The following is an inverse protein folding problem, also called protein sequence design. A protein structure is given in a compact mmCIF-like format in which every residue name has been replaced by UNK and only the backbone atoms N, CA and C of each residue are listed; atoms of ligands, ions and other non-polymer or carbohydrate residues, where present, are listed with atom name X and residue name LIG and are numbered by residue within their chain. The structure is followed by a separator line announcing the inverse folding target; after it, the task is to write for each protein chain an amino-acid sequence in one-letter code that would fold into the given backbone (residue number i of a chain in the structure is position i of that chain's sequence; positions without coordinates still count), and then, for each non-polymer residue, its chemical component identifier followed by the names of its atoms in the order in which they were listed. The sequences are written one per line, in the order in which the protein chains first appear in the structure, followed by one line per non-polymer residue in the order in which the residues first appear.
data_IF_977948675450
#
_entry.id   IF_977948675450
#
_cell.length_a   1.000
_cell.length_b   1.000
_cell.length_c   1.000
_cell.angle_alpha   90.00
_cell.angle_beta   90.00
_cell.angle_gamma   90.00
#
_symmetry.space_group_name_H-M   'P 1'
#
loop_
_entity.id
_entity.type
_entity.pdbx_description
1 polymer ?
#
# COMPACT_ATOMS: atom_id res chain seq x y z
N UNK A 1 4.87 0.36 3.84
CA UNK A 1 6.01 0.01 3.55
C UNK A 1 6.84 1.91 3.52
N UNK A 2 7.49 2.24 3.56
CA UNK A 2 7.58 3.66 4.31
C UNK A 2 9.27 3.96 4.14
N UNK A 3 10.14 3.48 3.70
CA UNK A 3 11.22 3.59 3.12
C UNK A 3 11.52 4.15 1.85
N UNK A 4 10.86 5.01 1.65
CA UNK A 4 10.83 6.27 0.08
C UNK A 4 11.64 7.12 1.03
N UNK A 5 12.59 7.94 0.52
CA UNK A 5 13.60 9.41 0.11
C UNK A 5 12.70 10.02 -0.43
N UNK A 6 11.79 10.14 -1.08
CA UNK A 6 10.87 11.09 -1.75
C UNK A 6 11.21 12.37 -2.54
N UNK A 7 12.52 12.28 -3.44
CA UNK A 7 13.02 13.41 -4.19
C UNK A 7 12.36 14.13 -5.21
N UNK A 8 11.04 13.37 -5.89
CA UNK A 8 9.99 14.31 -6.16
C UNK A 8 9.52 16.02 -5.80
N UNK A 9 9.47 15.24 -4.68
CA UNK A 9 8.88 16.50 -3.38
C UNK A 9 9.77 17.19 -3.24
N UNK A 10 11.57 17.14 -3.25
CA UNK A 10 12.05 18.47 -3.69
C UNK A 10 11.63 19.98 -3.45
N UNK A 11 11.56 21.08 -2.67
CA UNK A 11 12.44 20.82 -1.74
C UNK A 11 11.96 20.62 -0.35
N UNK A 12 10.66 20.16 -0.39
CA UNK A 12 9.80 19.77 0.66
C UNK A 12 10.03 18.72 1.60
N UNK A 13 10.59 17.51 0.84
CA UNK A 13 11.24 16.37 1.34
C UNK A 13 12.86 16.58 1.47
N UNK A 14 13.29 15.81 2.40
CA UNK A 14 14.70 16.11 2.80
C UNK A 14 15.29 14.53 3.16
N UNK A 15 15.97 14.20 3.18
CA UNK A 15 17.26 13.31 4.40
C UNK A 15 16.50 12.91 5.86
N UNK A 16 16.21 14.11 6.11
CA UNK A 16 15.53 14.14 7.45
C UNK A 16 14.30 14.49 7.68
N UNK A 17 13.58 14.97 6.73
CA UNK A 17 12.13 14.46 6.11
C UNK A 17 11.82 13.90 5.03
N UNK A 18 11.48 12.29 5.24
CA UNK A 18 11.02 11.82 4.03
C UNK A 18 9.96 12.50 3.79
N UNK A 19 9.30 12.00 2.56
CA UNK A 19 7.83 12.30 1.91
C UNK A 19 6.82 11.72 2.66
N UNK A 20 7.06 10.46 3.35
CA UNK A 20 5.65 9.97 4.07
C UNK A 20 5.37 10.85 5.25
N UNK A 21 6.64 11.39 6.01
CA UNK A 21 6.56 12.42 7.14
C UNK A 21 6.18 13.47 6.83
N UNK A 22 6.04 14.23 5.53
CA UNK A 22 5.46 15.88 5.40
C UNK A 22 4.03 15.88 5.44
N UNK A 23 3.58 16.79 6.22
CA UNK A 23 2.02 17.41 6.38
C UNK A 23 1.88 17.64 4.81
N UNK A 24 0.80 17.35 4.09
CA UNK A 24 0.61 17.54 2.77
C UNK A 24 -0.81 17.77 2.54
N UNK A 25 -1.63 17.35 3.60
CA UNK A 25 -3.02 17.53 3.35
C UNK A 25 -3.20 17.63 5.16
N UNK A 26 -3.85 18.85 5.83
CA UNK A 26 -4.03 18.70 6.86
C UNK A 26 -3.00 18.57 8.18
N UNK A 27 -2.84 18.56 9.13
CA UNK A 27 -2.14 18.54 10.30
C UNK A 27 -1.43 16.82 10.29
N UNK A 28 -1.93 16.12 9.76
CA UNK A 28 -1.10 14.57 9.78
C UNK A 28 -0.45 14.30 8.48
N UNK A 29 1.38 13.73 8.84
CA UNK A 29 1.37 13.31 8.03
C UNK A 29 0.99 12.40 7.04
N UNK A 30 1.37 11.87 6.08
CA UNK A 30 0.88 11.06 5.00
C UNK A 30 1.01 9.88 5.94
N UNK A 31 2.11 9.31 6.23
CA UNK A 31 2.51 7.98 7.40
C UNK A 31 1.38 7.72 7.97
N UNK A 32 1.13 9.29 9.05
CA UNK A 32 0.11 9.29 10.58
C UNK A 32 -1.47 8.75 9.66
N UNK A 33 -1.60 9.20 8.67
CA UNK A 33 -2.81 9.20 7.79
C UNK A 33 -3.18 7.88 7.40
N UNK A 34 -2.14 6.95 7.61
CA UNK A 34 -2.32 5.57 6.99
C UNK A 34 -2.41 4.89 7.85
N UNK A 35 -1.29 5.19 8.68
CA UNK A 35 -1.78 4.07 10.00
C UNK A 35 -2.94 4.27 10.76
N UNK A 36 -3.26 5.61 11.03
CA UNK A 36 -4.47 6.35 11.33
C UNK A 36 -6.08 5.29 10.75
N UNK A 37 -5.93 5.13 9.35
CA UNK A 37 -6.73 4.42 8.44
C UNK A 37 -6.63 2.94 8.61
N UNK A 38 -5.56 2.64 8.92
CA UNK A 38 -5.22 1.24 9.22
C UNK A 38 -5.80 0.60 10.61
N UNK A 39 -5.42 1.45 11.63
CA UNK A 39 -5.81 0.67 13.11
C UNK A 39 -7.50 1.02 13.08
N UNK A 40 -7.89 2.00 12.27
CA UNK A 40 -9.78 1.44 12.24
C UNK A 40 -10.31 0.30 11.82
N UNK A 41 -9.08 -1.03 10.65
CA UNK A 41 -9.66 -2.12 10.54
C UNK A 41 -8.58 -3.22 11.02
N UNK A 42 -7.08 -2.54 11.17
CA UNK A 42 -6.53 -3.66 12.27
C UNK A 42 -5.96 -3.11 13.27
N UNK A 43 -6.04 -4.18 14.37
CA UNK A 43 -5.59 -3.80 15.25
C UNK A 43 -3.76 -3.41 15.62
N UNK A 44 -3.56 -2.48 16.57
CA UNK A 44 -2.03 -1.88 16.22
C UNK A 44 -0.58 -3.26 16.16
N UNK A 45 -1.25 -4.04 17.01
CA UNK A 45 -0.09 -5.09 17.39
C UNK A 45 0.04 -5.85 15.79
N UNK A 46 -0.90 -5.81 14.84
CA UNK A 46 -0.66 -6.54 13.45
C UNK A 46 -0.29 -5.33 12.26
N UNK A 47 0.01 -4.57 12.21
CA UNK A 47 0.32 -3.18 11.66
C UNK A 47 1.61 -3.16 11.61
N UNK A 48 2.99 -3.83 10.51
CA UNK A 48 3.93 -3.68 10.48
C UNK A 48 4.43 -2.55 9.61
N UNK A 49 5.50 -2.05 9.98
CA UNK A 49 6.10 -0.92 8.99
C UNK A 49 7.36 -1.29 8.56
N UNK A 50 7.65 -1.46 7.63
CA UNK A 50 9.28 -2.10 7.12
C UNK A 50 9.68 -0.37 6.32
N UNK A 51 10.69 0.24 6.79
CA UNK A 51 11.43 1.04 6.96
C UNK A 51 12.92 1.13 6.59
N UNK A 52 13.93 2.25 6.94
CA UNK A 52 15.54 2.25 7.08
C UNK A 52 15.91 2.90 8.26
N UNK A 53 17.07 2.92 8.19
CA UNK A 53 17.28 2.71 9.79
C UNK A 53 17.64 4.60 10.32
N UNK A 54 17.07 5.09 9.00
CA UNK A 54 17.42 6.99 9.07
C UNK A 54 16.03 7.35 9.35
N UNK A 55 15.24 6.43 8.82
CA UNK A 55 13.84 7.03 9.19
C UNK A 55 13.22 6.47 10.53
N UNK A 56 13.28 5.33 11.04
CA UNK A 56 13.08 4.60 11.97
C UNK A 56 12.81 5.24 12.95
N UNK A 57 12.90 5.66 13.51
CA UNK A 57 12.98 6.72 14.90
C UNK A 57 11.97 7.96 14.94
N UNK A 58 11.94 8.54 13.59
CA UNK A 58 10.97 9.83 13.25
C UNK A 58 9.49 8.63 13.30
N UNK A 59 9.26 7.69 12.26
CA UNK A 59 8.25 7.39 11.86
C UNK A 59 7.30 5.84 13.51
N UNK A 60 8.54 6.18 14.31
CA UNK A 60 8.27 6.09 15.76
C UNK A 60 7.32 6.79 16.34
N UNK A 61 7.96 8.02 16.41
CA UNK A 61 7.25 8.80 17.15
C UNK A 61 6.32 9.41 16.63
N UNK A 62 6.00 9.14 15.20
CA UNK A 62 4.78 9.27 14.11
C UNK A 62 3.72 8.69 14.87
N UNK A 63 3.94 7.51 15.24
CA UNK A 63 2.80 6.17 15.48
C UNK A 63 3.48 5.71 16.56
N UNK A 64 3.17 6.41 17.60
CA UNK A 64 3.81 5.57 19.31
C UNK A 64 2.63 4.30 19.93
N UNK A 65 1.52 4.61 19.33
CA UNK A 65 0.67 3.49 19.78
C UNK A 65 0.72 1.72 18.50
N UNK A 66 1.81 2.21 17.52
CA UNK A 66 2.40 0.89 17.20
C UNK A 66 3.34 0.12 18.17
N UNK A 67 3.81 -1.23 18.56
CA UNK A 67 4.91 -1.79 19.18
C UNK A 67 6.10 -1.28 18.05
N UNK A 68 6.88 -1.37 18.88
CA UNK A 68 8.39 -0.84 18.17
C UNK A 68 9.40 -2.04 17.30
N UNK A 69 8.54 -3.80 18.03
CA UNK A 69 9.28 -4.88 17.27
C UNK A 69 8.40 -4.62 16.13
N UNK A 70 7.13 -3.95 15.62
CA UNK A 70 6.58 -4.13 14.33
C UNK A 70 7.45 -2.50 13.32
N UNK A 71 8.39 -2.15 13.94
CA UNK A 71 8.85 -0.79 12.99
C UNK A 71 10.23 -2.36 12.38
N UNK A 72 10.23 -2.94 11.35
CA UNK A 72 11.44 -3.66 10.23
C UNK A 72 12.33 -3.08 9.80
N UNK A 73 13.42 -2.62 10.27
CA UNK A 73 14.26 -1.70 9.48
C UNK A 73 15.38 -2.44 8.53
N UNK A 74 15.03 -2.41 7.20
CA UNK A 74 15.80 -3.33 6.17
C UNK A 74 17.51 -2.52 6.44
N UNK A 75 18.36 -3.47 5.80
CA UNK A 75 19.22 -3.06 5.61
C UNK A 75 19.78 -2.50 4.64
N UNK A 76 19.12 -2.23 3.66
CA UNK A 76 19.67 -1.09 2.13
C UNK A 76 18.23 -1.32 1.80
N UNK A 77 17.80 0.12 1.02
CA UNK A 77 16.72 0.02 0.09
C UNK A 77 17.02 -0.56 -1.46
N UNK A 78 16.04 -1.89 -1.08
CA UNK A 78 16.47 -2.62 -2.31
C UNK A 78 15.02 -2.67 -3.13
N UNK A 79 14.61 -1.63 -3.32
CA UNK A 79 12.98 -1.89 -3.59
C UNK A 79 11.80 -2.60 -2.85
N UNK A 80 10.64 -2.37 -3.98
CA UNK A 80 9.28 -2.81 -2.89
C UNK A 80 9.18 -4.54 -2.96
N UNK A 81 10.26 -5.07 -3.71
CA UNK A 81 10.11 -6.57 -3.44
C UNK A 81 10.73 -7.33 -2.25
N UNK A 82 11.90 -6.67 -2.20
CA UNK A 82 12.41 -6.71 -1.09
C UNK A 82 11.51 -6.44 0.03
N UNK A 83 10.98 -5.50 0.42
CA UNK A 83 10.48 -4.64 1.72
C UNK A 83 9.49 -5.81 1.65
N UNK A 84 8.63 -5.99 1.00
CA UNK A 84 7.35 -7.39 0.93
C UNK A 84 7.84 -8.45 1.77
N UNK A 85 9.07 -9.21 0.77
CA UNK A 85 9.51 -10.56 1.07
C UNK A 85 10.12 -10.95 2.93
N UNK A 86 10.57 -8.90 2.95
CA UNK A 86 11.13 -9.70 4.49
C UNK A 86 10.05 -9.22 5.52
N UNK A 87 8.53 -8.63 4.92
CA UNK A 87 7.65 -8.51 5.68
C UNK A 87 7.09 -9.93 5.65
N UNK A 88 6.99 -10.59 4.78
CA UNK A 88 5.82 -12.00 4.59
C UNK A 88 7.20 -13.05 5.37
N UNK A 89 8.32 -13.18 5.53
CA UNK A 89 9.59 -13.94 6.18
C UNK A 89 8.87 -13.72 7.60
N UNK A 90 8.83 -12.46 8.08
CA UNK A 90 8.61 -11.91 9.46
C UNK A 90 7.12 -12.44 10.09
N UNK A 91 6.56 -12.27 9.10
CA UNK A 91 4.96 -12.39 9.06
C UNK A 91 5.20 -14.54 9.09
N UNK A 92 5.05 -15.13 8.44
CA UNK A 92 5.54 -16.18 8.20
C UNK A 92 5.65 -17.63 9.49
N UNK A 93 6.71 -16.54 10.25
CA UNK A 93 7.89 -17.17 11.37
C UNK A 93 6.48 -16.69 12.36
N UNK A 94 5.58 -15.51 12.70
CA UNK A 94 4.45 -15.45 13.59
C UNK A 94 2.93 -16.20 13.29
N UNK A 95 2.66 -16.47 12.15
CA UNK A 95 1.79 -16.95 11.83
C UNK A 95 1.57 -17.25 10.28
N UNK A 96 2.35 -18.69 10.29
CA UNK A 96 2.00 -19.20 8.67
C UNK A 96 1.13 -18.87 8.04
N UNK A 97 -0.12 -18.91 8.32
CA UNK A 97 -1.66 -18.67 7.22
C UNK A 97 -1.94 -17.54 7.26
N UNK A 98 -1.36 -16.52 8.06
CA UNK A 98 -1.54 -14.98 8.10
C UNK A 98 -1.71 -14.51 6.62
N UNK A 99 -3.13 -13.72 6.31
CA UNK A 99 -3.55 -12.76 5.08
C UNK A 99 -2.48 -11.86 5.29
N UNK A 100 -1.47 -11.30 4.51
CA UNK A 100 -0.66 -9.99 4.55
C UNK A 100 -1.60 -8.99 3.63
N UNK A 101 -1.41 -8.07 3.95
CA UNK A 101 -2.29 -7.09 3.51
C UNK A 101 -1.29 -5.65 3.14
N UNK A 102 -0.58 -5.19 1.68
CA UNK A 102 0.21 -4.30 1.59
C UNK A 102 0.08 -2.72 1.10
N UNK A 103 0.87 -2.11 2.01
CA UNK A 103 0.49 -0.42 1.97
C UNK A 103 1.14 0.07 1.49
N UNK A 104 1.50 1.07 0.51
CA UNK A 104 2.40 2.19 0.60
C UNK A 104 1.91 3.13 1.62
N UNK A 105 2.75 3.86 2.33
CA UNK A 105 3.20 4.68 3.46
C UNK A 105 2.29 6.11 2.87
N UNK A 106 2.40 6.25 1.89
CA UNK A 106 2.62 7.91 1.03
C UNK A 106 1.47 7.75 -0.26
N UNK A 107 0.53 7.21 -0.01
CA UNK A 107 -1.45 7.39 -0.53
C UNK A 107 -2.08 8.03 0.23
N UNK A 108 -2.59 8.86 -0.47
CA UNK A 108 -3.53 9.34 -0.10
C UNK A 108 -5.42 8.92 -0.58
N UNK A 109 -6.08 8.55 0.31
CA UNK A 109 -7.37 7.63 0.05
C UNK A 109 -8.33 8.80 1.04
N UNK A 110 -9.31 9.52 0.37
CA UNK A 110 -10.15 10.11 1.14
C UNK A 110 -11.18 9.44 1.62
N UNK A 111 -12.22 8.00 1.09
CA UNK A 111 -12.81 7.54 1.01
C UNK A 111 -13.03 6.56 2.02
N UNK A 112 -12.72 6.94 3.39
CA UNK A 112 -11.98 5.25 4.13
C UNK A 112 -13.33 4.19 4.62
N UNK A 113 -14.44 4.58 4.35
CA UNK A 113 -15.48 3.84 4.51
C UNK A 113 -15.55 2.73 3.26
N UNK A 114 -15.51 2.99 2.16
CA UNK A 114 -15.59 2.57 0.89
C UNK A 114 -14.26 1.41 0.60
N UNK A 115 -13.18 2.32 1.64
CA UNK A 115 -11.38 1.76 1.79
C UNK A 115 -11.61 0.20 2.39
N UNK A 116 -12.61 0.44 3.92
CA UNK A 116 -12.40 -1.10 4.56
C UNK A 116 -13.61 -1.85 3.38
N UNK A 117 -14.58 -1.84 3.19
CA UNK A 117 -15.60 -2.61 2.61
C UNK A 117 -14.83 -3.46 1.39
N UNK A 118 -13.72 -2.77 0.34
CA UNK A 118 -12.81 -2.88 -0.31
C UNK A 118 -11.89 -4.05 0.36
N UNK A 119 -11.18 -3.61 1.66
CA UNK A 119 -10.24 -4.21 2.27
C UNK A 119 -11.04 -5.40 2.81
N UNK A 120 -11.63 -5.60 3.63
CA UNK A 120 -12.83 -6.90 4.05
C UNK A 120 -13.40 -7.63 2.56
N UNK A 121 -13.04 -7.20 1.84
CA UNK A 121 -13.53 -8.16 0.57
C UNK A 121 -12.37 -8.93 -0.17
N UNK A 122 -11.32 -7.87 -0.08
CA UNK A 122 -10.06 -8.42 -0.26
C UNK A 122 -9.22 -9.40 0.87
N UNK A 123 -9.51 -8.92 1.98
CA UNK A 123 -8.89 -10.39 2.47
C UNK A 123 -10.09 -11.63 2.78
N UNK A 124 -11.24 -11.34 2.53
CA UNK A 124 -12.02 -12.92 1.87
C UNK A 124 -11.36 -13.38 0.96
N UNK A 125 -11.07 -13.14 0.12
CA UNK A 125 -11.30 -13.32 -1.30
C UNK A 125 -9.44 -13.85 -1.40
N UNK A 126 -8.60 -13.45 -0.53
CA UNK A 126 -7.23 -13.93 -0.02
C UNK A 126 -7.06 -15.01 0.54
N UNK A 127 -8.38 -15.23 1.44
CA UNK A 127 -8.20 -16.48 2.31
C UNK A 127 -8.45 -17.44 1.14
N UNK A 128 -9.54 -17.34 0.27
CA UNK A 128 -9.21 -18.48 -0.98
C UNK A 128 -8.20 -18.55 -1.75
N UNK A 129 -7.19 -18.11 -1.48
CA UNK A 129 -5.48 -18.31 -1.89
C UNK A 129 -5.65 -18.07 -3.49
N UNK A 130 -6.02 -16.72 -3.52
CA UNK A 130 -5.93 -15.55 -4.28
C UNK A 130 -5.00 -14.63 -4.01
N UNK A 131 -4.36 -14.34 -4.99
CA UNK A 131 -3.63 -13.00 -4.58
C UNK A 131 -4.08 -11.92 -5.39
N UNK A 132 -4.18 -10.68 -4.62
CA UNK A 132 -5.39 -9.38 -4.33
C UNK A 132 -4.67 -8.00 -4.93
N UNK A 133 -5.42 -7.14 -5.51
CA UNK A 133 -5.22 -6.17 -5.67
C UNK A 133 -6.07 -5.37 -6.01
N UNK A 134 -5.81 -4.03 -5.49
CA UNK A 134 -7.01 -2.84 -5.34
C UNK A 134 -7.14 -2.24 -6.71
N UNK A 135 -7.80 -2.05 -7.75
CA UNK A 135 -7.95 -1.14 -9.00
C UNK A 135 -8.62 -0.17 -8.68
N UNK A 136 -8.08 1.06 -9.75
CA UNK A 136 -8.73 2.64 -9.32
C UNK A 136 -9.07 2.35 -11.11
N UNK A 137 -10.31 3.23 -11.22
CA UNK A 137 -10.59 3.99 -12.32
C UNK A 137 -10.31 5.27 -12.68
N UNK A 138 -8.68 4.98 -14.40
CA UNK A 138 -8.15 5.47 -14.56
C UNK A 138 -9.14 6.84 -14.58
N UNK A 139 -8.27 8.10 -14.81
CA UNK A 139 -9.36 9.66 -15.14
C UNK A 139 -7.99 10.00 -16.23
N UNK A 140 -7.17 9.55 -16.29
CA UNK A 140 -5.92 10.42 -17.32
C UNK A 140 -4.92 8.88 -17.48
N UNK A 141 -3.71 8.88 -19.14
CA UNK A 141 -3.52 7.71 -19.09
C UNK A 141 -1.85 8.26 -18.44
N UNK A 142 -1.75 7.84 -17.41
CA UNK A 142 -0.55 7.81 -16.38
C UNK A 142 0.84 6.55 -16.89
N UNK A 143 1.63 7.25 -17.42
CA UNK A 143 2.44 6.27 -17.40
C UNK A 143 3.70 5.96 -16.40
N UNK A 144 3.20 6.45 -15.54
CA UNK A 144 3.37 6.30 -14.08
C UNK A 144 3.49 5.18 -13.13
N UNK A 145 2.05 4.16 -13.64
CA UNK A 145 1.40 3.71 -12.64
C UNK A 145 1.10 2.49 -13.72
N UNK A 146 1.18 1.01 -12.85
CA UNK A 146 0.52 0.18 -13.24
C UNK A 146 -0.87 0.07 -13.98
N UNK A 147 -1.56 -0.99 -15.09
CA UNK A 147 -2.52 -0.71 -15.37
C UNK A 147 -2.89 -2.20 -15.17
N UNK A 148 -3.97 -2.57 -14.67
CA UNK A 148 -4.89 -3.90 -14.48
C UNK A 148 -5.87 -3.91 -15.50
N UNK A 149 -5.66 -4.94 -16.81
CA UNK A 149 -6.61 -5.45 -17.08
C UNK A 149 -7.67 -6.58 -16.78
N UNK A 150 -9.00 -6.04 -16.01
CA UNK A 150 -9.90 -6.74 -15.69
C UNK A 150 -10.45 -7.84 -16.47
N UNK A 151 -10.62 -9.22 -16.14
CA UNK A 151 -11.35 -10.03 -16.31
C UNK A 151 -12.29 -10.73 -16.20
N UNK A 152 -12.65 -11.75 -16.22
CA UNK A 152 -14.50 -12.51 -15.96
C UNK A 152 -14.17 -11.95 -14.10
N UNK A 153 -15.75 -11.76 -13.86
CA UNK A 153 -16.32 -11.96 -12.44
C UNK A 153 -16.10 -12.79 -12.14
N UNK A 154 -15.63 -12.88 -10.50
CA UNK A 154 -15.73 -14.15 -9.86
C UNK A 154 -16.86 -14.90 -9.48
N UNK A 155 -17.64 -15.78 -9.26
CA UNK A 155 -19.03 -16.40 -8.65
C UNK A 155 -19.65 -15.97 -7.35
N UNK A 156 -18.38 -15.82 -6.80
CA UNK A 156 -18.88 -15.16 -5.53
C UNK A 156 -20.14 -13.90 -5.26
N UNK A 157 -20.76 -13.74 -4.32
CA UNK A 157 -21.36 -13.12 -3.78
C UNK A 157 -21.11 -12.20 -2.49
N UNK A 158 -20.22 -11.18 -3.19
CA UNK A 158 -19.32 -10.49 -1.81
C UNK A 158 -19.81 -8.87 -1.82
N UNK A 159 -19.63 -8.50 -0.92
CA UNK A 159 -20.34 -7.00 -0.72
C UNK A 159 -19.85 -6.09 -1.92
N UNK A 160 -18.98 -6.31 -2.45
CA UNK A 160 -17.80 -5.89 -4.05
C UNK A 160 -17.53 -6.63 -4.48
N UNK A 161 -17.82 -6.55 -6.24
CA UNK A 161 -17.59 -7.40 -7.41
C UNK A 161 -15.97 -6.98 -7.13
N UNK A 162 -15.54 -8.67 -6.99
CA UNK A 162 -14.26 -9.34 -7.59
C UNK A 162 -14.54 -9.49 -9.15
N UNK A 163 -13.41 -9.34 -9.31
CA UNK A 163 -12.69 -9.43 -10.96
C UNK A 163 -11.08 -10.71 -11.22
N UNK A 164 -11.03 -11.53 -11.86
CA UNK A 164 -9.93 -12.19 -12.45
C UNK A 164 -9.08 -10.93 -12.89
N UNK A 165 -7.67 -10.96 -12.89
CA UNK A 165 -7.05 -10.17 -13.86
C UNK A 165 -6.24 -11.06 -15.01
N UNK A 166 -7.20 -10.20 -16.23
CA UNK A 166 -5.98 -10.82 -17.33
C UNK A 166 -4.75 -10.44 -17.57
N UNK A 167 -4.16 -9.57 -17.38
CA UNK A 167 -3.29 -9.42 -17.52
C UNK A 167 -2.76 -7.70 -16.65
N UNK A 168 -1.32 -7.79 -16.05
CA UNK A 168 -0.62 -6.68 -15.36
C UNK A 168 0.12 -6.25 -16.42
N UNK A 169 0.34 -4.64 -16.72
CA UNK A 169 1.01 -3.86 -17.20
C UNK A 169 1.67 -2.82 -15.96
N UNK A 170 3.17 -2.54 -16.15
CA UNK A 170 3.81 -1.92 -15.40
C UNK A 170 4.21 -0.74 -15.90
N UNK A 171 4.07 0.42 -15.89
CA UNK A 171 4.30 1.81 -16.60
C UNK A 171 4.18 1.42 -17.93
N UNK A 172 3.31 1.19 -18.19
CA UNK A 172 3.77 1.48 -20.00
C UNK A 172 3.94 2.97 -20.70
N UNK A 173 4.21 2.81 -21.84
CA UNK A 173 4.64 3.60 -22.82
C UNK A 173 3.28 4.58 -23.07
N UNK A 174 3.11 5.42 -23.44
CA UNK A 174 2.37 6.89 -23.48
C UNK A 174 1.02 6.15 -24.31
N UNK A 175 1.04 5.55 -25.24
CA UNK A 175 0.10 5.00 -26.46
C UNK A 175 -0.66 4.16 -25.34
N UNK A 176 -0.41 3.03 -24.76
CA UNK A 176 -0.50 1.79 -24.20
C UNK A 176 -1.29 2.45 -22.71
N UNK A 177 -0.92 3.25 -21.88
CA UNK A 177 -1.83 4.08 -21.20
C UNK A 177 -2.96 4.59 -21.51
N UNK A 178 -2.50 5.55 -22.98
CA UNK A 178 -4.03 6.34 -24.07
C UNK A 178 -5.07 5.01 -24.30
N UNK A 179 -4.62 3.60 -24.84
CA UNK A 179 -5.65 2.66 -24.55
C UNK A 179 -6.15 2.23 -23.31
N UNK A 180 -5.51 1.84 -22.33
CA UNK A 180 -6.11 1.48 -20.79
C UNK A 180 -7.41 2.34 -20.28
N UNK A 181 -7.19 3.61 -20.42
CA UNK A 181 -7.96 4.87 -20.33
C UNK A 181 -9.36 4.70 -21.24
N UNK A 182 -9.37 4.30 -21.85
CA UNK A 182 -10.48 4.36 -23.21
C UNK A 182 -12.10 3.91 -22.97
N UNK A 183 -12.69 4.40 -22.86
CA UNK A 183 -14.15 3.60 -22.30
C UNK A 183 -14.39 2.34 -23.39
N UNK A 184 -14.33 1.58 -22.73
CA UNK A 184 -14.72 -0.42 -23.93
C UNK A 184 -16.03 -0.39 -24.00
#
# INVERSE_FOLDING_TARGET
MAGGGGTRLWPLSRRDTPKQALKLIGDQSLFQSTVSRLEGFFPSERILVVTVAEQAELLKAQAPDLPEANFLVEPAPRGTASVVGLAAAVLHKRDPEAVMAVFPADHFIRNRDLFYHLLGTAVKTAQDDYLVTLGITPTFPATGYGYIQRGEKLPEDSAYPVYEVKRFKEKPQKEAAEQSVLPK
#
